data_IF_931237130616
#
_entry.id   IF_931237130616
#
_cell.length_a   1.000
_cell.length_b   1.000
_cell.length_c   1.000
_cell.angle_alpha   90.00
_cell.angle_beta   90.00
_cell.angle_gamma   90.00
#
_symmetry.space_group_name_H-M   'P 1'
#
loop_
_entity.id
_entity.type
_entity.pdbx_description
1 polymer ?
#
# COMPACT_ATOMS: atom_id res chain seq x y z
N UNK A 1 25.42 -1.90 29.96
CA UNK A 1 24.35 -0.57 29.98
C UNK A 1 24.79 -0.37 28.50
N UNK A 2 24.35 -1.35 27.72
CA UNK A 2 25.09 -1.05 25.89
C UNK A 2 23.80 0.74 25.85
N UNK A 3 24.83 1.46 25.26
CA UNK A 3 24.24 2.72 25.17
C UNK A 3 23.30 2.68 23.64
N UNK A 4 22.03 2.54 23.75
CA UNK A 4 21.19 2.26 22.64
C UNK A 4 21.85 3.51 21.61
N UNK A 5 22.39 3.22 20.41
CA UNK A 5 22.49 4.05 19.57
C UNK A 5 20.99 4.54 18.77
N UNK A 6 21.01 5.36 18.62
CA UNK A 6 19.54 6.06 18.33
C UNK A 6 20.12 6.07 16.76
N UNK A 7 19.82 5.43 15.25
CA UNK A 7 19.85 5.82 14.60
C UNK A 7 18.98 6.48 13.92
N UNK A 8 19.10 7.47 13.16
CA UNK A 8 18.56 8.45 12.38
C UNK A 8 18.92 8.08 10.50
N UNK A 9 17.86 7.83 9.68
CA UNK A 9 17.75 7.67 8.86
C UNK A 9 17.01 8.61 7.74
N UNK A 10 17.74 9.62 6.88
CA UNK A 10 17.34 10.13 6.24
C UNK A 10 15.98 9.73 4.84
N UNK A 11 14.75 9.65 4.72
CA UNK A 11 14.26 9.06 4.01
C UNK A 11 14.45 9.71 2.65
N UNK A 12 14.37 8.98 0.93
CA UNK A 12 14.83 9.46 0.00
C UNK A 12 13.87 10.56 -0.41
N UNK A 13 14.23 11.72 -0.92
CA UNK A 13 13.83 12.70 -1.76
C UNK A 13 12.61 12.39 -2.87
N UNK A 14 12.59 11.27 -3.53
CA UNK A 14 12.12 10.72 -4.73
C UNK A 14 10.64 10.08 -4.15
N UNK A 15 10.28 10.31 -3.41
CA UNK A 15 8.67 9.51 -3.37
C UNK A 15 7.77 9.57 -4.35
N UNK A 16 8.02 10.05 -5.69
CA UNK A 16 7.30 10.61 -6.71
C UNK A 16 7.25 9.47 -7.84
N UNK A 17 7.82 8.27 -7.79
CA UNK A 17 8.01 7.35 -8.36
C UNK A 17 7.69 6.16 -7.76
N UNK A 18 6.95 4.61 -8.73
CA UNK A 18 6.99 3.84 -7.84
C UNK A 18 7.74 2.99 -7.39
N UNK A 19 8.98 3.15 -7.97
CA UNK A 19 10.33 2.41 -7.33
C UNK A 19 10.96 3.10 -6.19
N UNK A 20 10.69 4.12 -5.59
CA UNK A 20 10.62 4.92 -4.03
C UNK A 20 10.32 3.67 -3.49
N UNK A 21 9.20 2.51 -3.39
CA UNK A 21 8.58 2.36 -2.64
C UNK A 21 9.85 0.69 -2.28
N UNK A 22 10.53 0.32 -3.17
CA UNK A 22 12.13 -0.19 -3.14
C UNK A 22 12.94 0.62 -2.27
N UNK A 23 13.47 1.76 -2.26
CA UNK A 23 14.32 2.59 -1.32
C UNK A 23 13.78 2.23 0.10
N UNK A 24 12.27 2.31 0.32
CA UNK A 24 12.02 2.61 1.41
C UNK A 24 11.77 1.12 1.72
N UNK A 25 11.04 0.16 1.18
CA UNK A 25 11.63 -0.81 1.98
C UNK A 25 13.26 -1.29 2.38
N UNK A 26 14.16 -1.12 1.36
CA UNK A 26 15.60 -1.13 2.02
C UNK A 26 15.86 -0.52 3.06
N UNK A 27 15.41 0.57 3.78
CA UNK A 27 15.44 1.06 5.20
C UNK A 27 15.19 -0.17 6.25
N UNK A 28 14.35 -1.29 5.83
CA UNK A 28 13.54 -2.00 6.91
C UNK A 28 14.74 -2.79 7.21
N UNK A 29 15.55 -3.49 6.55
CA UNK A 29 17.26 -4.44 6.79
C UNK A 29 18.26 -3.15 7.79
N UNK A 30 18.51 -1.82 7.72
CA UNK A 30 18.99 -1.28 8.75
C UNK A 30 18.09 -0.97 9.73
N UNK A 31 16.91 -0.62 9.99
CA UNK A 31 16.11 -0.34 10.99
C UNK A 31 16.24 -1.65 11.81
N UNK A 32 15.75 -2.90 11.16
CA UNK A 32 15.93 -4.35 11.95
C UNK A 32 16.95 -4.71 12.89
N UNK A 33 17.67 -3.87 12.98
CA UNK A 33 18.93 -3.95 14.32
C UNK A 33 18.88 -3.25 15.20
N UNK A 34 17.80 -2.17 14.85
CA UNK A 34 18.13 -1.10 16.26
C UNK A 34 16.35 -0.81 16.64
N UNK A 35 16.57 -1.19 17.86
CA UNK A 35 15.58 -0.93 18.69
C UNK A 35 14.38 0.37 18.69
N UNK A 36 15.50 1.84 18.27
CA UNK A 36 15.08 2.64 18.41
C UNK A 36 15.42 3.42 17.01
N UNK A 37 14.61 3.68 16.31
CA UNK A 37 15.16 4.29 14.88
C UNK A 37 14.31 5.64 14.29
N UNK A 38 15.01 6.63 14.28
CA UNK A 38 14.17 7.85 13.87
C UNK A 38 14.39 8.23 12.30
N UNK A 39 12.95 8.29 11.56
CA UNK A 39 13.43 8.92 10.04
C UNK A 39 12.90 9.89 9.92
N UNK A 40 13.73 10.99 9.10
CA UNK A 40 13.91 12.10 8.83
C UNK A 40 13.19 12.61 7.88
N UNK A 41 12.40 13.10 7.63
CA UNK A 41 11.92 13.45 6.50
C UNK A 41 11.81 15.12 5.95
N UNK A 42 12.84 15.48 6.28
CA UNK A 42 12.78 16.95 5.92
C UNK A 42 13.79 16.83 4.21
N UNK A 43 13.65 16.32 3.90
CA UNK A 43 13.85 15.83 2.11
C UNK A 43 12.98 15.62 1.21
N UNK A 44 11.83 15.48 2.14
CA UNK A 44 10.44 14.88 1.11
C UNK A 44 9.69 16.09 0.79
N UNK A 45 9.66 16.40 -0.42
CA UNK A 45 8.88 17.68 -0.86
C UNK A 45 7.48 17.32 -1.32
N UNK A 46 7.41 15.99 -1.65
CA UNK A 46 5.86 15.35 -1.88
C UNK A 46 5.97 13.48 -1.75
N UNK A 47 4.75 13.08 -1.80
CA UNK A 47 5.07 11.80 -1.39
C UNK A 47 3.85 11.31 -1.80
N UNK A 48 3.84 10.20 -2.72
CA UNK A 48 2.79 9.47 -3.11
C UNK A 48 1.90 8.37 -2.47
N UNK A 49 0.93 7.96 -2.87
CA UNK A 49 0.18 6.57 -1.96
C UNK A 49 0.71 5.84 -1.63
N UNK A 50 1.90 5.33 -3.24
CA UNK A 50 2.29 3.84 -2.60
C UNK A 50 3.80 3.85 -1.65
N UNK A 51 4.48 5.29 -1.76
CA UNK A 51 5.52 5.90 -0.82
C UNK A 51 5.10 5.56 0.22
N UNK A 52 4.01 6.20 0.22
CA UNK A 52 3.17 6.64 1.88
C UNK A 52 2.75 5.01 2.39
N UNK A 53 2.32 4.14 1.79
CA UNK A 53 2.06 3.02 2.74
C UNK A 53 2.87 2.17 2.43
N UNK A 54 4.11 2.05 1.87
CA UNK A 54 5.50 1.44 2.05
C UNK A 54 6.12 1.78 3.67
N UNK A 55 5.52 3.30 3.69
CA UNK A 55 6.38 3.41 4.94
C UNK A 55 5.48 3.46 6.24
N UNK A 56 4.10 3.21 5.86
CA UNK A 56 3.69 2.64 6.68
C UNK A 56 3.53 1.59 7.24
N UNK A 57 3.40 0.11 6.29
CA UNK A 57 4.03 -0.92 6.50
C UNK A 57 5.35 -1.04 7.01
N UNK A 58 6.61 -0.17 6.79
CA UNK A 58 7.93 -0.53 7.22
C UNK A 58 7.37 0.01 8.61
N UNK A 59 7.08 0.39 9.44
CA UNK A 59 6.08 1.45 11.03
C UNK A 59 5.68 0.10 11.23
N UNK A 60 4.58 -0.60 10.89
CA UNK A 60 4.09 -1.52 11.45
C UNK A 60 4.52 -2.79 11.52
N UNK A 61 5.54 -3.07 10.49
CA UNK A 61 6.96 -4.17 10.86
C UNK A 61 7.50 -4.41 11.55
N UNK A 62 8.19 -3.43 11.78
CA UNK A 62 9.11 -2.59 12.78
C UNK A 62 8.47 -2.87 14.35
N UNK A 63 6.99 -1.95 14.62
CA UNK A 63 6.36 -2.29 15.83
C UNK A 63 6.72 -3.31 16.04
N UNK A 64 5.86 -4.56 15.61
CA UNK A 64 5.43 -5.81 14.91
C UNK A 64 6.53 -6.66 15.96
N UNK A 65 7.99 -6.11 15.15
CA UNK A 65 8.97 -7.80 15.45
C UNK A 65 9.61 -6.70 16.44
N UNK A 66 9.68 -5.63 16.80
CA UNK A 66 10.36 -5.16 17.87
C UNK A 66 9.75 -4.57 18.99
N UNK A 67 8.43 -4.38 19.15
CA UNK A 67 7.61 -3.64 19.73
C UNK A 67 7.27 -2.36 20.16
N UNK A 68 8.58 -1.56 19.53
CA UNK A 68 8.67 0.11 19.44
C UNK A 68 7.92 0.07 18.75
N UNK A 69 7.61 1.73 18.38
CA UNK A 69 7.37 2.26 17.27
C UNK A 69 8.88 3.18 16.48
N UNK A 70 8.30 3.24 15.35
CA UNK A 70 9.26 3.99 14.43
C UNK A 70 9.12 5.98 14.72
N UNK A 71 10.11 6.78 14.99
CA UNK A 71 9.98 8.49 15.24
C UNK A 71 10.58 8.58 14.05
N UNK A 72 9.53 9.70 13.65
CA UNK A 72 9.70 10.57 12.32
C UNK A 72 9.81 11.82 12.80
N UNK A 73 10.65 12.61 12.13
CA UNK A 73 11.57 14.03 12.46
C UNK A 73 11.20 14.91 11.30
N UNK A 74 11.40 15.77 11.55
CA UNK A 74 11.68 16.89 10.12
C UNK A 74 10.53 16.63 9.36
N UNK A 75 8.88 16.24 9.94
CA UNK A 75 8.16 16.54 8.55
C UNK A 75 7.96 17.70 7.88
N UNK A 76 7.90 18.08 6.38
CA UNK A 76 7.43 19.51 6.37
C UNK A 76 6.17 19.30 6.15
N UNK A 77 5.65 20.82 6.55
CA UNK A 77 4.24 21.04 7.07
C UNK A 77 3.31 20.08 5.87
N UNK A 78 3.67 20.79 4.71
CA UNK A 78 2.80 20.26 3.33
C UNK A 78 2.82 18.30 3.33
N UNK A 79 3.61 17.81 3.86
CA UNK A 79 3.54 16.38 4.07
C UNK A 79 2.99 16.33 5.69
N UNK A 80 2.97 16.34 6.36
CA UNK A 80 2.66 16.55 7.53
C UNK A 80 1.00 16.76 7.20
N UNK A 81 0.25 17.46 6.53
CA UNK A 81 -0.29 18.02 6.64
C UNK A 81 -1.38 16.98 5.60
N UNK A 82 -0.86 16.35 4.40
CA UNK A 82 -1.34 15.22 3.98
C UNK A 82 -1.21 13.56 4.38
N UNK A 83 -0.36 13.55 5.22
CA UNK A 83 0.01 12.20 6.18
C UNK A 83 -1.38 11.91 7.21
N UNK A 84 -1.83 13.30 7.28
CA UNK A 84 -3.04 13.45 8.11
C UNK A 84 -4.32 13.37 8.10
N UNK A 85 -4.23 13.99 6.71
CA UNK A 85 -5.68 13.77 5.78
C UNK A 85 -5.70 12.66 5.40
N UNK A 86 -4.44 11.82 4.92
CA UNK A 86 -4.81 10.17 5.03
C UNK A 86 -5.05 9.77 5.91
N UNK A 87 -4.84 9.76 7.23
CA UNK A 87 -5.24 8.91 7.98
C UNK A 87 -3.99 8.17 8.55
N UNK A 88 -2.93 8.59 7.78
CA UNK A 88 -1.76 7.70 8.40
C UNK A 88 -1.29 7.70 9.61
N UNK A 89 -1.49 8.99 10.48
CA UNK A 89 -0.71 9.32 11.84
C UNK A 89 -1.82 8.43 12.91
N UNK A 90 -2.77 8.09 12.37
CA UNK A 90 -4.08 7.62 13.32
C UNK A 90 -3.72 5.70 13.27
N UNK A 91 -2.82 5.18 12.19
CA UNK A 91 -2.13 4.05 12.59
C UNK A 91 -1.49 3.86 13.05
N UNK A 92 -1.16 4.48 14.30
CA UNK A 92 -0.62 4.01 15.73
C UNK A 92 1.36 3.49 15.64
N UNK A 93 1.54 3.49 13.83
CA UNK A 93 2.95 2.54 14.16
C UNK A 93 4.00 3.29 14.07
N UNK A 94 3.93 4.89 14.40
CA UNK A 94 4.70 5.80 14.70
C UNK A 94 4.33 7.01 16.09
N UNK A 95 5.62 7.75 16.03
CA UNK A 95 6.12 8.41 17.18
C UNK A 95 6.66 9.86 16.66
N UNK A 96 5.38 11.16 16.34
CA UNK A 96 5.76 11.95 15.75
C UNK A 96 6.70 12.87 16.94
N UNK A 97 8.41 13.35 16.18
CA UNK A 97 9.41 14.02 17.14
C UNK A 97 8.67 15.64 17.26
N UNK A 98 8.01 16.16 16.19
CA UNK A 98 7.97 17.39 15.70
C UNK A 98 6.08 17.82 16.62
N UNK A 99 6.48 18.61 17.79
CA UNK A 99 5.37 19.54 17.98
C UNK A 99 4.47 20.65 17.23
N UNK A 100 3.46 19.64 15.84
CA UNK A 100 2.82 20.71 15.41
C UNK A 100 1.21 21.13 15.88
N UNK A 101 1.32 22.49 15.64
CA UNK A 101 -0.18 23.18 16.08
C UNK A 101 -1.23 22.05 15.48
N UNK A 102 -2.12 21.84 16.36
CA UNK A 102 -3.32 20.95 15.45
C UNK A 102 -4.39 22.09 14.56
N UNK A 103 -3.59 23.32 14.59
CA UNK A 103 -4.37 24.63 13.72
C UNK A 103 -4.17 24.61 12.60
N UNK A 104 -2.75 23.95 12.15
CA UNK A 104 -1.79 24.27 11.02
C UNK A 104 -2.70 22.71 10.24
N UNK A 105 -2.90 21.54 10.70
CA UNK A 105 -3.76 20.55 9.86
C UNK A 105 -4.81 20.99 9.67
N UNK A 106 -4.92 20.91 8.14
CA UNK A 106 -6.51 20.85 7.83
C UNK A 106 -7.59 20.15 8.09
N UNK A 107 -8.48 20.87 8.71
CA UNK A 107 -9.68 19.81 9.37
C UNK A 107 -9.80 18.93 8.00
N UNK A 108 -10.27 17.30 8.18
CA UNK A 108 -10.62 16.34 6.84
C UNK A 108 -11.61 17.10 6.45
N UNK A 109 -11.83 16.86 5.16
CA UNK A 109 -12.84 16.98 4.62
C UNK A 109 -13.89 16.27 3.92
N UNK A 110 -14.53 15.42 4.44
CA UNK A 110 -15.77 14.42 4.44
C UNK A 110 -16.13 14.07 2.91
N UNK A 111 -15.98 15.19 1.87
CA UNK A 111 -16.41 15.39 0.80
C UNK A 111 -15.51 15.70 -0.33
N UNK A 112 -13.82 15.12 0.02
CA UNK A 112 -13.10 14.91 -0.64
C UNK A 112 -13.33 14.30 -1.73
N UNK A 113 -13.34 14.67 -3.42
CA UNK A 113 -13.83 14.10 -4.37
C UNK A 113 -11.96 13.13 -4.64
N UNK A 114 -11.48 13.37 -4.29
CA UNK A 114 -9.96 13.65 -4.72
C UNK A 114 -9.01 12.36 -4.10
N UNK A 115 -9.56 11.87 -2.60
CA UNK A 115 -8.34 10.88 -2.44
C UNK A 115 -9.76 9.76 -1.33
N UNK A 116 -9.02 8.29 -1.61
CA UNK A 116 -10.12 7.38 -0.19
C UNK A 116 -8.39 7.89 0.77
N UNK A 117 -9.29 7.56 1.59
CA UNK A 117 -8.11 7.23 2.88
C UNK A 117 -7.66 5.83 3.35
N UNK A 118 -6.34 5.92 3.77
CA UNK A 118 -5.98 4.35 4.23
C UNK A 118 -6.91 3.94 4.89
N UNK A 119 -7.68 2.77 4.16
CA UNK A 119 -8.09 1.75 4.88
C UNK A 119 -7.44 0.33 5.10
N UNK A 120 -7.62 0.03 6.25
CA UNK A 120 -6.76 -1.20 6.65
C UNK A 120 -8.23 -2.41 6.24
N UNK A 121 -7.51 -3.04 5.74
CA UNK A 121 -7.96 -4.78 5.16
C UNK A 121 -7.82 -5.46 6.24
N UNK A 122 -8.29 -5.98 7.19
CA UNK A 122 -7.78 -7.38 8.52
C UNK A 122 -7.51 -8.73 7.49
N UNK A 123 -6.66 -9.10 8.06
CA UNK A 123 -6.48 -10.21 7.88
C UNK A 123 -7.41 -11.43 8.37
N UNK A 124 -7.18 -12.47 7.68
CA UNK A 124 -8.56 -13.97 8.28
C UNK A 124 -8.40 -14.38 9.16
N UNK A 125 -7.42 -13.99 10.44
CA UNK A 125 -7.59 -14.43 11.38
C UNK A 125 -8.33 -13.32 12.87
N UNK A 126 -8.23 -12.03 12.31
CA UNK A 126 -8.53 -11.16 13.12
C UNK A 126 -10.22 -10.64 12.94
N UNK A 127 -10.70 -11.17 11.69
CA UNK A 127 -11.89 -10.14 11.62
C UNK A 127 -12.72 -11.51 10.70
N UNK A 128 -13.99 -11.60 10.87
CA UNK A 128 -15.23 -12.57 9.77
C UNK A 128 -15.17 -12.19 8.63
N UNK A 129 -14.86 -13.03 7.55
CA UNK A 129 -15.63 -13.02 6.12
C UNK A 129 -16.53 -11.58 5.78
N UNK A 130 -17.69 -11.64 6.68
CA UNK A 130 -18.45 -10.45 6.46
C UNK A 130 -18.65 -9.25 6.96
N UNK A 131 -17.76 -9.24 7.75
CA UNK A 131 -16.63 -7.54 8.44
C UNK A 131 -16.09 -7.64 7.19
N UNK A 132 -15.26 -8.42 6.48
CA UNK A 132 -14.00 -7.62 5.76
C UNK A 132 -14.64 -7.36 4.39
N UNK A 133 -16.17 -8.25 4.01
CA UNK A 133 -16.51 -7.53 2.74
C UNK A 133 -17.47 -6.52 2.75
N UNK A 134 -17.60 -6.30 4.11
CA UNK A 134 -18.51 -4.50 4.63
C UNK A 134 -17.34 -3.93 4.27
N UNK A 135 -15.66 -3.96 4.88
CA UNK A 135 -15.08 -3.04 4.92
C UNK A 135 -14.53 -2.49 3.49
N UNK A 136 -14.64 -3.78 2.27
CA UNK A 136 -14.18 -3.60 0.97
C UNK A 136 -15.57 -3.45 0.47
N UNK A 137 -16.75 -3.03 1.09
CA UNK A 137 -17.83 -2.09 0.05
C UNK A 137 -18.07 -0.88 0.33
N UNK A 138 -17.44 -0.24 1.74
CA UNK A 138 -17.08 0.55 2.02
C UNK A 138 -16.26 1.12 1.01
N UNK A 139 -15.13 0.66 1.25
CA UNK A 139 -14.41 1.34 -0.24
C UNK A 139 -14.52 1.55 -1.64
N UNK A 140 -15.39 0.83 -1.50
CA UNK A 140 -15.65 0.21 -3.34
C UNK A 140 -16.73 1.60 -3.02
N UNK A 141 -17.55 1.50 -2.42
CA UNK A 141 -18.57 3.10 -2.53
C UNK A 141 -17.78 4.07 -2.81
N UNK A 142 -16.83 4.68 -1.88
CA UNK A 142 -16.28 6.05 -1.85
C UNK A 142 -15.50 5.88 -2.90
N UNK A 143 -14.37 4.85 -3.27
CA UNK A 143 -13.97 5.05 -5.13
C UNK A 143 -14.86 5.70 -5.77
N UNK A 144 -15.83 4.76 -6.10
CA UNK A 144 -16.84 4.94 -7.00
C UNK A 144 -17.26 6.24 -6.72
N UNK A 145 -17.90 6.74 -5.91
CA UNK A 145 -18.17 8.20 -5.90
C UNK A 145 -16.97 9.00 -5.99
N UNK A 146 -16.05 8.90 -5.90
CA UNK A 146 -14.63 9.59 -6.37
C UNK A 146 -14.66 9.90 -8.36
N UNK A 147 -14.61 8.32 -8.42
CA UNK A 147 -14.04 8.12 -10.01
C UNK A 147 -14.86 8.78 -10.77
N UNK A 148 -16.29 9.21 -10.44
CA UNK A 148 -17.47 9.53 -11.32
C UNK A 148 -17.41 10.79 -11.41
N UNK A 149 -16.34 11.92 -11.05
CA UNK A 149 -16.11 12.86 -11.42
C UNK A 149 -14.58 12.61 -12.45
N UNK A 150 -14.04 12.03 -12.33
CA UNK A 150 -13.17 11.83 -13.46
C UNK A 150 -13.40 10.77 -14.43
N UNK A 151 -14.29 9.39 -14.11
CA UNK A 151 -14.18 8.40 -15.97
C UNK A 151 -15.53 8.18 -15.72
N UNK A 152 -15.90 7.67 -17.25
CA UNK A 152 -17.30 7.08 -16.81
C UNK A 152 -17.62 5.86 -16.41
N UNK A 153 -19.45 6.02 -16.45
CA UNK A 153 -19.43 4.61 -15.41
C UNK A 153 -18.77 3.01 -16.01
N UNK A 154 -18.91 2.90 -17.48
CA UNK A 154 -17.91 1.18 -17.57
C UNK A 154 -16.59 1.40 -17.14
N UNK A 155 -15.60 2.33 -17.02
CA UNK A 155 -14.73 2.52 -16.35
C UNK A 155 -14.38 2.24 -14.87
N UNK A 156 -15.76 2.73 -14.41
CA UNK A 156 -15.79 3.10 -12.94
C UNK A 156 -15.71 1.39 -12.51
N UNK A 157 -16.59 0.73 -13.06
CA UNK A 157 -16.96 -0.98 -13.02
C UNK A 157 -15.79 -1.60 -13.08
N UNK A 158 -14.81 -1.47 -13.88
CA UNK A 158 -13.46 -2.14 -14.12
C UNK A 158 -12.48 -1.72 -12.83
N UNK A 159 -12.51 -0.59 -12.83
CA UNK A 159 -11.63 -0.12 -11.49
C UNK A 159 -12.66 -0.58 -10.34
N UNK A 160 -13.33 -0.70 -9.81
CA UNK A 160 -14.27 -1.37 -8.84
C UNK A 160 -14.60 -3.13 -8.65
N UNK A 161 -13.84 -3.31 -9.51
CA UNK A 161 -13.41 -5.02 -9.58
C UNK A 161 -11.55 -5.04 -9.56
N UNK A 162 -11.35 -4.21 -10.18
CA UNK A 162 -9.63 -3.86 -9.47
C UNK A 162 -9.39 -4.44 -8.25
N UNK A 163 -10.24 -3.45 -7.56
CA UNK A 163 -10.31 -3.00 -6.28
C UNK A 163 -10.78 -3.98 -5.68
N UNK A 164 -11.61 -5.07 -5.99
CA UNK A 164 -12.09 -6.16 -5.51
C UNK A 164 -11.67 -7.06 -4.87
N UNK A 165 -10.44 -7.21 -6.77
CA UNK A 165 -10.10 -9.05 -6.45
C UNK A 165 -8.52 -8.48 -5.83
N UNK A 166 -7.85 -7.52 -5.89
CA UNK A 166 -6.63 -7.24 -5.17
C UNK A 166 -6.79 -7.22 -3.82
N UNK A 167 -8.06 -6.56 -2.82
CA UNK A 167 -8.49 -6.64 -1.84
C UNK A 167 -8.53 -7.81 -1.36
N UNK A 168 -9.40 -8.70 -1.85
CA UNK A 168 -9.62 -10.51 -1.32
C UNK A 168 -8.56 -11.09 -1.89
N UNK A 169 -7.95 -10.92 -2.80
CA UNK A 169 -6.12 -11.35 -2.56
C UNK A 169 -5.46 -11.00 -1.37
N UNK A 170 -5.78 -10.32 -0.51
CA UNK A 170 -4.87 -9.68 1.06
C UNK A 170 -5.83 -10.97 1.87
N UNK A 171 -6.60 -11.09 2.06
CA UNK A 171 -7.90 -11.57 2.43
C UNK A 171 -7.63 -13.72 2.70
N UNK A 172 -7.12 -13.71 1.22
CA UNK A 172 -7.26 -15.31 1.12
C UNK A 172 -6.03 -15.46 1.34
N UNK A 173 -4.78 -14.35 0.99
CA UNK A 173 -3.41 -15.51 0.81
C UNK A 173 -2.43 -14.63 1.75
N UNK A 174 -2.82 -13.23 1.66
CA UNK A 174 -1.58 -12.26 2.59
C UNK A 174 -1.23 -13.46 4.38
N UNK A 175 -2.46 -13.62 4.96
CA UNK A 175 -2.22 -14.12 6.36
C UNK A 175 -1.85 -12.85 7.41
N UNK A 176 -2.06 -11.70 6.86
CA UNK A 176 -1.90 -10.67 7.71
C UNK A 176 -2.99 -9.46 7.10
N UNK A 177 -3.08 -8.29 7.57
CA UNK A 177 -3.77 -7.32 7.44
C UNK A 177 -2.84 -6.50 6.48
N UNK A 178 -3.50 -5.96 5.58
CA UNK A 178 -3.17 -5.05 4.31
C UNK A 178 -4.12 -3.63 4.44
N UNK A 179 -3.20 -2.77 3.81
CA UNK A 179 -3.52 -1.75 3.53
C UNK A 179 -4.19 -0.98 2.30
N UNK A 180 -5.14 -0.17 1.68
CA UNK A 180 -5.39 0.53 0.32
C UNK A 180 -6.09 1.76 0.75
N UNK A 181 -5.24 2.12 -0.70
CA UNK A 181 -5.56 4.08 -0.45
C UNK A 181 -5.59 4.74 -1.98
N UNK A 182 -6.20 5.17 -2.49
CA UNK A 182 -6.72 6.06 -3.47
C UNK A 182 -6.34 7.74 -3.37
N UNK A 183 -5.56 7.74 -4.77
CA UNK A 183 -6.13 9.63 -5.12
C UNK A 183 -6.25 9.22 -6.44
N UNK A 184 -6.63 10.97 -6.83
CA UNK A 184 -6.81 11.49 -8.03
C UNK A 184 -6.10 12.39 -8.21
N UNK A 185 -5.11 12.72 -9.29
CA UNK A 185 -4.67 13.84 -9.70
C UNK A 185 -5.48 14.58 -11.51
N UNK A 186 -5.12 15.47 -11.62
CA UNK A 186 -4.46 16.49 -13.06
C UNK A 186 -3.16 16.66 -13.58
N UNK A 187 -2.91 15.96 -14.31
CA UNK A 187 -1.69 16.64 -14.93
C UNK A 187 -2.10 17.04 -16.53
N UNK A 188 -1.94 18.07 -16.11
CA UNK A 188 -2.35 19.06 -17.42
C UNK A 188 -3.65 18.43 -18.26
N UNK A 189 -3.92 18.03 -19.44
CA UNK A 189 -5.35 17.15 -19.74
C UNK A 189 -5.52 16.11 -19.10
N UNK A 190 -4.61 15.70 -18.53
CA UNK A 190 -4.97 13.92 -17.72
C UNK A 190 -5.60 13.82 -16.82
N UNK A 191 -6.31 12.42 -16.73
CA UNK A 191 -6.77 12.16 -15.50
C UNK A 191 -6.23 11.22 -14.72
N UNK A 192 -5.66 11.23 -13.75
CA UNK A 192 -4.58 9.69 -13.27
C UNK A 192 -5.27 9.31 -12.14
N UNK A 193 -5.51 7.83 -11.92
CA UNK A 193 -5.78 7.48 -10.81
C UNK A 193 -4.68 6.41 -10.10
N UNK A 194 -4.11 6.93 -9.30
CA UNK A 194 -3.64 5.68 -8.27
C UNK A 194 -4.40 4.81 -7.35
N UNK A 195 -4.30 3.86 -7.55
CA UNK A 195 -4.67 2.62 -6.71
C UNK A 195 -3.55 1.71 -5.58
N UNK A 196 -3.75 2.24 -4.56
CA UNK A 196 -2.15 1.37 -4.17
C UNK A 196 -2.79 0.12 -3.06
N UNK A 197 -2.63 -0.79 -2.88
CA UNK A 197 -2.86 -1.52 -2.08
C UNK A 197 -1.40 -2.40 -1.82
N UNK A 198 -1.43 -2.65 -0.45
CA UNK A 198 -0.03 -3.18 0.29
C UNK A 198 -0.15 -4.23 1.93
N UNK A 199 0.15 -4.93 1.68
CA UNK A 199 0.29 -6.23 2.70
C UNK A 199 1.33 -6.56 3.67
N UNK A 200 1.98 -6.93 4.46
CA UNK A 200 2.70 -7.63 4.98
C UNK A 200 2.90 -9.46 5.15
N UNK A 201 2.48 -9.98 4.18
CA UNK A 201 2.06 -11.15 4.51
C UNK A 201 2.81 -11.65 3.50
N UNK A 202 2.57 -13.51 3.82
CA UNK A 202 3.89 -14.14 3.29
C UNK A 202 4.00 -13.95 1.42
N UNK A 203 2.97 -13.12 0.61
CA UNK A 203 3.84 -13.11 -0.12
C UNK A 203 3.48 -14.23 -1.63
N UNK A 204 3.88 -14.01 -3.05
CA UNK A 204 3.15 -14.69 -3.66
C UNK A 204 3.44 -15.78 -4.01
N UNK A 205 4.93 -15.92 -4.29
CA UNK A 205 5.47 -17.33 -4.03
C UNK A 205 5.10 -18.09 -2.92
N UNK A 206 5.68 -17.53 -1.42
CA UNK A 206 5.19 -18.70 -0.40
C UNK A 206 3.38 -19.02 -0.59
N UNK A 207 2.49 -18.45 -1.43
CA UNK A 207 1.11 -18.56 -1.42
C UNK A 207 1.24 -20.09 -2.42
N UNK A 208 2.29 -20.32 -3.38
CA UNK A 208 2.38 -21.24 -4.47
C UNK A 208 3.08 -22.27 -3.68
N UNK A 209 3.48 -22.51 -2.57
CA UNK A 209 4.81 -23.23 -2.24
C UNK A 209 3.96 -24.77 -2.27
N UNK A 210 2.95 -25.24 -1.82
CA UNK A 210 1.86 -26.02 -1.94
C UNK A 210 1.83 -26.76 -3.23
N UNK A 211 2.06 -25.91 -4.12
CA UNK A 211 1.58 -26.47 -5.86
C UNK A 211 3.06 -26.71 -6.54
N UNK A 212 3.67 -27.94 -6.47
CA UNK A 212 4.43 -29.22 -7.39
C UNK A 212 4.89 -28.42 -8.74
N UNK A 213 4.04 -27.62 -9.32
CA UNK A 213 4.30 -26.72 -10.71
C UNK A 213 5.12 -25.59 -11.25
N UNK A 214 5.07 -25.36 -9.36
CA UNK A 214 5.69 -23.93 -9.16
C UNK A 214 7.01 -23.68 -8.24
N UNK A 215 7.46 -25.22 -7.75
CA UNK A 215 8.45 -25.57 -7.01
C UNK A 215 9.65 -24.90 -7.62
N UNK A 216 9.75 -24.79 -8.68
CA UNK A 216 11.44 -24.65 -9.34
C UNK A 216 10.92 -23.06 -9.60
N UNK A 217 10.15 -22.36 -9.86
CA UNK A 217 9.93 -20.80 -10.75
C UNK A 217 10.23 -19.84 -9.69
N UNK A 218 10.94 -18.91 -9.96
CA UNK A 218 11.45 -17.53 -9.87
C UNK A 218 10.01 -16.75 -9.19
N UNK A 219 10.00 -16.56 -8.05
CA UNK A 219 9.26 -15.37 -7.59
C UNK A 219 8.62 -14.38 -8.77
N UNK A 220 9.46 -13.64 -10.14
CA UNK A 220 9.29 -12.89 -11.06
C UNK A 220 8.37 -13.49 -11.77
N UNK A 221 9.29 -14.58 -11.93
CA UNK A 221 8.05 -15.51 -13.06
C UNK A 221 6.64 -16.17 -12.76
N UNK A 222 6.62 -16.54 -11.22
CA UNK A 222 5.14 -16.85 -10.46
C UNK A 222 3.86 -15.27 -10.48
N UNK A 223 4.67 -14.03 -10.57
CA UNK A 223 4.18 -12.96 -10.78
C UNK A 223 3.92 -12.65 -12.01
N UNK A 224 4.47 -13.01 -13.21
CA UNK A 224 4.33 -12.79 -14.86
C UNK A 224 3.17 -13.93 -15.17
N UNK A 225 3.10 -15.25 -14.53
CA UNK A 225 2.50 -15.78 -15.04
C UNK A 225 0.91 -15.96 -14.43
N UNK A 226 0.55 -15.19 -12.95
CA UNK A 226 -0.47 -14.75 -11.99
C UNK A 226 -1.16 -13.61 -13.16
N UNK A 227 -0.16 -12.82 -13.69
CA UNK A 227 -0.79 -11.42 -14.32
C UNK A 227 -1.31 -12.28 -15.61
N UNK A 228 -0.57 -12.99 -16.57
CA UNK A 228 -0.85 -13.64 -18.20
C UNK A 228 -1.81 -14.95 -18.19
N UNK A 229 -2.11 -15.71 -16.99
CA UNK A 229 -2.75 -16.78 -16.88
C UNK A 229 -3.44 -17.18 -15.66
N UNK A 230 -4.95 -17.44 -15.78
CA UNK A 230 -5.50 -17.47 -15.06
C UNK A 230 -4.90 -19.18 -13.88
N UNK A 231 -4.40 -18.45 -12.82
CA UNK A 231 -3.53 -19.14 -11.41
C UNK A 231 -4.10 -18.92 -10.47
N UNK A 232 -4.07 -19.99 -9.30
CA UNK A 232 -4.24 -19.88 -8.46
C UNK A 232 -3.70 -20.97 -7.38
N UNK A 233 -3.08 -20.18 -5.84
CA UNK A 233 -2.54 -21.05 -4.65
C UNK A 233 -3.59 -22.20 -4.11
N UNK A 234 -4.81 -21.44 -4.36
CA UNK A 234 -6.13 -22.26 -3.76
C UNK A 234 -7.15 -23.21 -3.95
N UNK A 235 -7.00 -22.86 -5.60
CA UNK A 235 -8.23 -23.38 -6.51
C UNK A 235 -7.18 -23.87 -7.45
N UNK A 236 -8.07 -24.66 -8.81
CA UNK A 236 -7.52 -24.97 -10.11
C UNK A 236 -7.14 -24.26 -10.89
N UNK A 237 -7.72 -23.13 -11.14
CA UNK A 237 -8.02 -22.07 -11.34
C UNK A 237 -8.25 -20.95 -11.26
N UNK A 238 -7.54 -19.44 -10.97
CA UNK A 238 -8.08 -18.26 -10.18
C UNK A 238 -7.96 -17.18 -11.08
N UNK A 239 -8.53 -16.57 -11.47
CA UNK A 239 -8.76 -15.29 -12.57
C UNK A 239 -8.60 -13.77 -12.13
N UNK A 240 -7.97 -13.79 -10.83
CA UNK A 240 -8.01 -12.40 -9.81
C UNK A 240 -7.07 -11.30 -10.49
N UNK A 241 -5.72 -11.61 -10.60
CA UNK A 241 -4.43 -10.56 -11.11
C UNK A 241 -4.66 -10.53 -12.56
N UNK A 242 -4.51 -11.93 -13.32
CA UNK A 242 -4.68 -11.78 -14.82
C UNK A 242 -6.22 -11.08 -15.29
N UNK A 243 -7.53 -10.90 -14.91
CA UNK A 243 -8.50 -10.10 -15.01
C UNK A 243 -7.89 -8.60 -14.80
N UNK A 244 -7.19 -8.11 -13.36
CA UNK A 244 -6.79 -6.91 -13.02
C UNK A 244 -5.67 -6.54 -14.52
N UNK A 245 -4.90 -7.65 -15.19
CA UNK A 245 -4.07 -6.81 -15.54
C UNK A 245 -4.51 -6.29 -16.85
N UNK A 246 -5.61 -7.31 -17.50
CA UNK A 246 -6.68 -7.35 -18.74
C UNK A 246 -7.49 -5.91 -18.56
N UNK A 247 -7.83 -5.49 -17.33
CA UNK A 247 -8.98 -4.43 -17.47
C UNK A 247 -7.87 -3.43 -17.31
N UNK A 248 -6.71 -3.36 -16.60
CA UNK A 248 -5.65 -2.06 -16.69
C UNK A 248 -4.90 -1.78 -17.76
N UNK A 249 -4.95 -2.60 -19.03
CA UNK A 249 -4.06 -2.82 -20.15
C UNK A 249 -5.28 -1.82 -21.07
N UNK A 250 -6.84 -2.17 -20.87
CA UNK A 250 -8.14 -1.79 -21.69
C UNK A 250 -7.79 -0.33 -21.22
N UNK A 251 -7.76 0.34 -19.77
CA UNK A 251 -7.62 1.73 -19.04
C UNK A 251 -6.48 2.08 -19.75
N UNK A 252 -5.71 1.65 -20.43
CA UNK A 252 -4.30 2.02 -21.03
C UNK A 252 -3.44 2.68 -19.44
N UNK A 253 -3.40 1.93 -18.71
CA UNK A 253 -2.90 2.29 -17.16
C UNK A 253 -1.14 1.40 -17.16
N UNK A 254 -0.75 1.56 -15.86
CA UNK A 254 0.01 0.19 -15.70
C UNK A 254 -0.03 -0.50 -14.97
N UNK A 255 0.78 -1.43 -13.99
CA UNK A 255 0.75 -1.71 -13.00
C UNK A 255 2.18 -2.23 -12.03
N UNK A 256 2.45 -1.89 -11.07
CA UNK A 256 3.96 -2.47 -10.38
C UNK A 256 3.41 -3.17 -9.26
N UNK A 257 3.86 -4.76 -9.32
CA UNK A 257 3.52 -5.56 -8.31
C UNK A 257 5.06 -5.80 -7.60
N UNK A 258 5.03 -6.07 -6.27
CA UNK A 258 5.72 -6.43 -5.59
C UNK A 258 5.72 -7.28 -4.61
N UNK A 259 6.58 -8.87 -4.20
CA UNK A 259 5.63 -9.69 -3.62
C UNK A 259 7.46 -10.12 -3.34
N UNK A 260 7.57 -10.30 -2.00
CA UNK A 260 8.74 -10.41 -1.23
C UNK A 260 10.05 -9.98 -2.01
N UNK A 261 10.61 -10.92 -2.48
CA UNK A 261 12.02 -10.04 -3.34
C UNK A 261 11.95 -10.17 -4.91
N UNK A 262 10.77 -10.41 -5.53
CA UNK A 262 10.38 -9.81 -6.77
C UNK A 262 9.63 -8.65 -7.12
N UNK A 263 9.82 -8.42 -7.91
CA UNK A 263 8.38 -7.46 -8.73
C UNK A 263 8.69 -7.55 -9.95
N UNK A 264 7.70 -6.98 -10.79
CA UNK A 264 7.15 -6.79 -11.67
C UNK A 264 6.49 -5.43 -12.62
N UNK A 265 7.03 -5.17 -13.71
CA UNK A 265 6.12 -3.82 -13.90
C UNK A 265 5.53 -3.98 -15.26
N UNK A 266 4.29 -3.89 -15.91
CA UNK A 266 3.21 -4.08 -17.11
C UNK A 266 2.47 -2.62 -17.07
#
# INVERSE_FOLDING_TARGET
MTDGTNTTLLLPDRCRDVYAVEDIIGLGGKISRERVATLDLSAISFIEPYSMLALLLLGRNHLRDTGERLRLANIPLNIHQYLARMDFLSKGAFILMDRLDEKLLYRRSSFSNRVVEITEIPGRERESIRAIAGIISVFRKRARHILKYWLNASIIDYFVTVISEVCQNIFEHSLDSGYCAMQTYSIGSEHVVRLVIMDSGIGIRESFSGRSEFASEPGSGIIEKALTTPISSKRRFGYGLCQVNAIIEKLKGSIYIRSADSSAAV
#
